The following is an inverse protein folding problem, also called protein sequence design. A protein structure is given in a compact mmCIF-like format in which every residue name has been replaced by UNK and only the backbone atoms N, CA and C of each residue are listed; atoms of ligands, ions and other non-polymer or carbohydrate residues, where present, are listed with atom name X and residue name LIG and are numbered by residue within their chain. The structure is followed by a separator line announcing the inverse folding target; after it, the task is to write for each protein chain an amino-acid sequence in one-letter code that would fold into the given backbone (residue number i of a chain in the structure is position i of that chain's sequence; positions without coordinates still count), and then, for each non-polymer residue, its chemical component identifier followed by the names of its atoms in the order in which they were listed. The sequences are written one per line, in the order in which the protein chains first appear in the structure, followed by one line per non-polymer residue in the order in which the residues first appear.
data_IF_227917224183
#
_entry.id   IF_227917224183
#
_cell.length_a   1.000
_cell.length_b   1.000
_cell.length_c   1.000
_cell.angle_alpha   90.00
_cell.angle_beta   90.00
_cell.angle_gamma   90.00
#
_symmetry.space_group_name_H-M   'P 1'
#
loop_
_entity.id
_entity.type
_entity.pdbx_description
1 polymer ?
#
# COMPACT_ATOMS: atom_id res chain seq x y z
N UNK A 1 13.82 -17.46 -25.83
CA UNK A 1 12.43 -17.60 -25.10
C UNK A 1 12.49 -17.09 -23.72
N UNK A 2 12.27 -15.66 -23.45
CA UNK A 2 12.43 -14.93 -21.88
C UNK A 2 11.21 -15.45 -20.97
N UNK A 3 11.48 -16.71 -20.66
CA UNK A 3 10.86 -17.45 -19.66
C UNK A 3 10.29 -16.45 -18.07
N UNK A 4 11.24 -15.76 -18.20
CA UNK A 4 11.46 -14.97 -16.42
C UNK A 4 10.78 -13.73 -16.31
N UNK A 5 9.50 -13.37 -18.18
CA UNK A 5 8.96 -12.19 -18.40
C UNK A 5 7.69 -13.00 -17.51
N UNK A 6 7.27 -14.30 -18.11
CA UNK A 6 6.21 -14.64 -17.15
C UNK A 6 5.47 -15.02 -16.01
N UNK A 7 7.07 -15.53 -15.36
CA UNK A 7 6.98 -15.65 -13.59
C UNK A 7 6.97 -14.25 -13.20
N UNK A 8 7.57 -13.07 -13.54
CA UNK A 8 7.27 -11.64 -12.78
C UNK A 8 5.93 -11.00 -12.81
N UNK A 9 5.59 -11.50 -14.40
CA UNK A 9 4.01 -11.47 -14.39
C UNK A 9 2.73 -12.08 -13.72
N UNK A 10 3.55 -12.98 -13.20
CA UNK A 10 2.25 -14.13 -12.33
C UNK A 10 2.50 -13.27 -10.82
N UNK A 11 4.04 -13.55 -10.46
CA UNK A 11 4.35 -12.82 -9.16
C UNK A 11 3.53 -11.27 -8.93
N UNK A 12 2.89 -10.22 -10.03
CA UNK A 12 2.97 -8.76 -10.00
C UNK A 12 1.18 -9.20 -9.66
N UNK A 13 0.87 -10.14 -10.50
CA UNK A 13 -0.74 -10.33 -10.20
C UNK A 13 -0.84 -11.17 -8.85
N UNK A 14 -0.24 -11.61 -8.53
CA UNK A 14 -0.55 -12.47 -6.92
C UNK A 14 -0.47 -11.40 -5.66
N UNK A 15 0.87 -11.07 -5.99
CA UNK A 15 0.90 -9.74 -4.81
C UNK A 15 -0.29 -8.20 -5.20
N UNK A 16 -0.83 -8.16 -5.96
CA UNK A 16 -1.91 -6.91 -6.04
C UNK A 16 -3.62 -8.02 -5.77
N UNK A 17 -3.06 -9.45 -5.69
CA UNK A 17 -4.57 -9.94 -5.42
C UNK A 17 -3.99 -9.94 -3.68
N UNK A 18 -3.34 -10.52 -3.07
CA UNK A 18 -2.91 -10.44 -2.47
C UNK A 18 -2.82 -8.80 -1.13
N UNK A 19 -2.32 -8.10 -1.52
CA UNK A 19 -2.52 -6.58 -1.05
C UNK A 19 -4.08 -6.19 -0.72
N UNK A 20 -5.44 -6.60 -2.12
CA UNK A 20 -6.37 -6.63 -1.75
C UNK A 20 -6.91 -7.30 -0.49
N UNK A 21 -6.42 -8.38 -0.23
CA UNK A 21 -7.39 -9.38 0.24
C UNK A 21 -6.36 -9.22 1.85
N UNK A 22 -5.41 -9.02 2.04
CA UNK A 22 -5.21 -8.15 3.51
C UNK A 22 -5.53 -6.68 3.81
N UNK A 23 -5.72 -6.21 3.03
CA UNK A 23 -5.57 -4.51 2.84
C UNK A 23 -5.04 -3.95 2.95
N UNK A 24 -3.69 -4.47 2.77
CA UNK A 24 -2.15 -3.80 3.18
C UNK A 24 -1.80 -2.90 1.66
N UNK A 25 -1.27 -1.96 2.38
CA UNK A 25 -1.35 -0.35 1.96
C UNK A 25 0.23 -0.65 1.13
N UNK A 26 0.29 -0.66 -0.33
CA UNK A 26 1.77 -0.97 -0.32
C UNK A 26 1.81 0.56 -1.30
N UNK A 27 3.58 0.66 -0.18
CA UNK A 27 3.94 1.57 0.06
C UNK A 27 4.42 1.88 -1.90
N UNK A 28 4.71 1.46 -3.12
CA UNK A 28 5.07 1.67 -4.20
C UNK A 28 4.05 2.17 -5.11
N UNK A 29 2.80 1.53 -4.94
CA UNK A 29 1.06 2.48 -5.32
C UNK A 29 1.12 3.73 -4.43
N UNK A 30 1.23 3.91 -3.33
CA UNK A 30 1.18 5.22 -2.50
C UNK A 30 1.81 6.20 -3.27
N UNK A 31 3.57 5.90 -3.33
CA UNK A 31 4.06 6.65 -4.04
C UNK A 31 4.12 6.97 -5.80
N UNK A 32 3.54 6.28 -6.24
CA UNK A 32 2.83 6.37 -8.00
C UNK A 32 1.68 7.09 -7.74
N UNK A 33 0.76 6.74 -7.01
CA UNK A 33 -0.27 7.51 -6.36
C UNK A 33 -0.12 9.02 -5.97
N UNK A 34 0.96 9.64 -5.17
CA UNK A 34 0.86 10.86 -4.67
C UNK A 34 1.63 11.50 -5.67
N UNK A 35 2.69 11.01 -6.28
CA UNK A 35 3.53 11.43 -7.41
C UNK A 35 2.78 11.86 -8.39
N UNK A 36 1.64 11.54 -9.11
CA UNK A 36 0.50 11.93 -9.84
C UNK A 36 -0.36 12.85 -9.40
N UNK A 37 -1.33 12.41 -8.64
CA UNK A 37 -2.15 13.52 -7.54
C UNK A 37 -1.62 14.77 -6.88
N UNK A 38 -0.39 14.57 -6.35
CA UNK A 38 -0.12 15.92 -5.18
C UNK A 38 1.41 15.84 -5.40
N UNK A 39 1.74 16.26 -6.14
CA UNK A 39 3.26 16.42 -6.51
C UNK A 39 3.94 17.66 -5.74
N UNK A 40 3.47 18.55 -5.18
CA UNK A 40 3.81 19.18 -4.00
C UNK A 40 3.69 18.68 -2.89
N UNK A 41 2.93 17.24 -2.76
CA UNK A 41 2.99 16.73 -1.12
C UNK A 41 4.19 16.43 -0.88
N UNK A 42 4.40 16.83 0.30
CA UNK A 42 5.89 15.51 1.34
C UNK A 42 5.62 14.03 1.07
N UNK A 43 5.90 13.51 -0.18
CA UNK A 43 5.94 11.84 0.26
C UNK A 43 6.62 11.48 2.03
N UNK A 44 5.89 11.06 2.46
CA UNK A 44 5.60 10.01 3.50
C UNK A 44 6.50 9.20 3.62
N UNK A 45 7.91 8.95 4.45
CA UNK A 45 8.76 7.43 4.38
C UNK A 45 8.03 6.19 4.69
N UNK A 46 8.62 4.76 3.97
CA UNK A 46 7.97 3.84 4.32
C UNK A 46 7.24 3.42 5.68
N UNK A 47 8.08 3.99 6.99
CA UNK A 47 7.76 3.40 8.17
C UNK A 47 7.16 4.39 8.59
N UNK A 48 6.76 5.63 8.20
CA UNK A 48 6.02 6.49 8.58
C UNK A 48 4.38 6.62 8.21
N UNK A 49 4.53 5.98 6.79
CA UNK A 49 3.41 5.52 6.10
C UNK A 49 2.60 3.96 6.66
N UNK A 50 3.67 3.15 7.18
CA UNK A 50 2.94 2.07 7.93
C UNK A 50 2.57 2.33 9.30
N UNK A 51 3.49 3.23 10.18
CA UNK A 51 2.95 3.67 11.50
C UNK A 51 1.39 4.96 11.21
N UNK A 52 1.08 5.33 10.27
CA UNK A 52 -0.12 5.95 10.05
C UNK A 52 -1.24 5.28 9.56
N UNK A 53 -1.06 3.81 9.26
CA UNK A 53 -1.60 2.89 8.93
C UNK A 53 -2.30 2.14 10.04
N UNK A 54 -1.03 2.12 11.03
CA UNK A 54 -1.67 1.11 12.10
C UNK A 54 -1.72 2.28 13.32
N UNK A 55 -1.67 3.29 13.00
CA UNK A 55 -2.51 4.23 13.91
C UNK A 55 -4.12 4.21 13.78
N UNK A 56 -4.33 4.50 12.57
CA UNK A 56 -5.49 4.51 11.41
C UNK A 56 -6.38 3.33 12.46
N UNK A 57 -6.10 2.06 12.13
CA UNK A 57 -6.11 1.00 12.46
C UNK A 57 -6.43 0.49 14.18
N UNK A 58 -5.48 1.01 14.65
CA UNK A 58 -5.26 0.69 16.04
C UNK A 58 -5.17 1.93 17.20
N UNK A 59 -5.22 2.72 16.83
CA UNK A 59 -5.58 4.14 17.76
C UNK A 59 -6.78 4.63 17.43
N UNK A 60 -7.64 4.10 16.81
CA UNK A 60 -9.30 4.06 16.69
C UNK A 60 -9.92 2.74 17.96
N UNK A 61 -9.52 2.32 18.88
CA UNK A 61 -10.38 1.82 19.59
C UNK A 61 -12.15 1.59 19.82
N UNK A 62 -12.36 3.22 19.84
CA UNK A 62 -13.31 3.49 20.37
C UNK A 62 -14.29 4.11 19.71
N UNK A 63 -14.72 4.05 18.23
CA UNK A 63 -15.83 3.93 17.82
C UNK A 63 -16.84 3.19 17.89
N UNK A 64 -16.93 3.19 19.41
CA UNK A 64 -18.37 2.10 20.23
C UNK A 64 -19.04 3.40 20.40
N UNK A 65 -19.92 3.59 19.95
CA UNK A 65 -21.14 4.66 19.96
C UNK A 65 -21.46 4.23 21.42
N UNK A 66 -22.07 4.41 22.18
CA UNK A 66 -22.69 4.81 22.96
C UNK A 66 -24.56 4.17 22.66
#
# INVERSE_FOLDING_TARGET
MNWSSSILARIARATRTLNRIIGAPDYDTYLSHARTCHPDAALMTRDEFVRQRLEDRYSRPGARCC
#
